data_IF_060833174478
#
_entry.id   IF_060833174478
#
_cell.length_a   1.000
_cell.length_b   1.000
_cell.length_c   1.000
_cell.angle_alpha   90.00
_cell.angle_beta   90.00
_cell.angle_gamma   90.00
#
_symmetry.space_group_name_H-M   'P 1'
#
loop_
_entity.id
_entity.type
_entity.pdbx_description
1 polymer ?
#
# COMPACT_ATOMS: atom_id res chain seq x y z
N UNK A 1 6.85 -25.15 4.75
CA UNK A 1 6.53 -25.93 3.98
C UNK A 1 6.47 -25.55 2.29
N UNK A 2 5.81 -26.91 1.54
CA UNK A 2 5.72 -26.85 0.44
C UNK A 2 3.80 -26.38 0.25
N UNK A 3 3.97 -25.08 -0.76
CA UNK A 3 2.45 -24.89 -1.45
C UNK A 3 1.97 -26.46 -1.99
N UNK A 4 2.16 -27.46 -2.53
CA UNK A 4 2.02 -28.39 -3.64
C UNK A 4 0.66 -29.05 -2.09
N UNK A 5 1.39 -28.80 -1.11
CA UNK A 5 0.60 -30.06 0.58
C UNK A 5 -0.16 -29.47 0.82
N UNK A 6 -0.50 -28.06 0.45
CA UNK A 6 -2.05 -27.36 0.44
C UNK A 6 -2.78 -27.29 -0.65
N UNK A 7 -2.73 -28.22 -1.89
CA UNK A 7 -3.43 -28.15 -2.81
C UNK A 7 -4.00 -30.06 -2.76
N UNK A 8 -5.07 -29.69 -2.35
CA UNK A 8 -6.08 -30.83 -2.27
C UNK A 8 -7.03 -30.87 -3.12
N UNK A 9 -7.78 -31.91 -3.96
CA UNK A 9 -8.44 -31.83 -4.73
C UNK A 9 -9.88 -31.58 -4.31
N UNK A 10 -9.65 -31.47 -3.03
CA UNK A 10 -11.23 -30.58 -2.16
C UNK A 10 -11.18 -29.17 -2.79
N UNK A 11 -10.24 -28.95 -2.70
CA UNK A 11 -10.20 -27.20 -3.00
C UNK A 11 -10.06 -26.45 -4.60
N UNK A 12 -10.10 -28.05 -5.15
CA UNK A 12 -9.78 -27.72 -7.01
C UNK A 12 -11.39 -27.15 -7.31
N UNK A 13 -11.21 -26.08 -7.83
CA UNK A 13 -12.43 -25.18 -8.57
C UNK A 13 -12.84 -25.52 -9.70
N UNK A 14 -12.00 -25.76 -10.81
CA UNK A 14 -11.92 -26.17 -12.58
C UNK A 14 -10.93 -26.61 -12.61
N UNK A 15 -10.72 -26.26 -13.87
CA UNK A 15 -9.81 -26.46 -14.92
C UNK A 15 -9.46 -25.37 -15.91
N UNK A 16 -8.46 -24.49 -16.52
CA UNK A 16 -7.96 -23.78 -17.32
C UNK A 16 -8.52 -23.87 -18.84
N UNK A 17 -9.49 -23.10 -19.12
CA UNK A 17 -10.16 -23.26 -20.18
C UNK A 17 -9.15 -21.78 -21.39
N UNK A 18 -8.93 -21.26 -20.89
CA UNK A 18 -8.60 -19.89 -21.92
C UNK A 18 -7.59 -19.07 -20.99
N UNK A 19 -6.46 -18.49 -21.57
CA UNK A 19 -5.21 -18.13 -20.98
C UNK A 19 -4.86 -16.61 -22.09
N UNK A 20 -5.12 -15.58 -21.25
CA UNK A 20 -4.52 -14.05 -21.81
C UNK A 20 -3.57 -13.26 -21.09
N UNK A 21 -2.84 -12.61 -21.41
CA UNK A 21 -1.73 -12.22 -21.10
C UNK A 21 -1.60 -12.13 -19.37
N UNK A 22 -2.42 -11.88 -18.66
CA UNK A 22 -2.75 -11.81 -17.32
C UNK A 22 -4.03 -12.41 -16.75
N UNK A 23 -4.50 -12.96 -17.67
CA UNK A 23 -6.43 -13.24 -17.20
C UNK A 23 -6.06 -14.92 -17.46
N UNK A 24 -7.13 -15.28 -16.61
CA UNK A 24 -7.12 -17.03 -16.58
C UNK A 24 -8.57 -16.97 -16.75
N UNK A 25 -9.20 -17.92 -17.87
CA UNK A 25 -10.86 -18.14 -17.54
C UNK A 25 -10.55 -19.69 -17.12
N UNK A 26 -11.36 -19.69 -16.13
CA UNK A 26 -11.40 -21.18 -15.45
C UNK A 26 -13.11 -21.70 -15.65
N UNK A 27 -13.26 -22.88 -16.39
CA UNK A 27 -14.28 -23.93 -16.17
C UNK A 27 -14.69 -24.32 -14.98
N UNK A 28 -15.95 -24.13 -14.57
CA UNK A 28 -16.54 -25.04 -13.37
C UNK A 28 -17.21 -25.85 -13.33
N UNK A 29 -16.69 -27.17 -13.55
CA UNK A 29 -18.26 -27.67 -13.98
C UNK A 29 -19.40 -28.20 -12.31
N UNK A 30 -18.61 -27.68 -11.14
CA UNK A 30 -19.16 -28.14 -10.28
C UNK A 30 -20.40 -27.01 -9.82
N UNK A 31 -21.74 -26.82 -9.85
CA UNK A 31 -22.61 -25.46 -9.37
C UNK A 31 -22.03 -25.77 -8.05
N UNK A 32 -21.45 -26.09 -7.29
CA UNK A 32 -21.58 -26.34 -5.93
C UNK A 32 -20.55 -25.66 -5.60
N UNK A 33 -19.28 -25.90 -6.06
CA UNK A 33 -18.07 -24.98 -5.89
C UNK A 33 -17.99 -23.85 -6.51
N UNK A 34 -19.05 -23.82 -7.60
CA UNK A 34 -19.22 -22.21 -8.27
C UNK A 34 -20.06 -21.26 -7.01
N UNK A 35 -20.59 -21.69 -6.47
CA UNK A 35 -21.61 -20.83 -5.25
C UNK A 35 -20.58 -20.70 -4.16
N UNK A 36 -19.81 -21.31 -3.89
CA UNK A 36 -18.71 -20.88 -2.87
C UNK A 36 -17.84 -19.67 -3.21
N UNK A 37 -17.36 -19.75 -4.40
CA UNK A 37 -16.45 -18.27 -4.85
C UNK A 37 -16.92 -17.80 -4.94
N UNK A 38 -16.22 -16.42 -4.48
CA UNK A 38 -15.97 -15.05 -3.87
C UNK A 38 -15.04 -14.20 -4.63
N UNK A 39 -15.55 -13.08 -5.31
CA UNK A 39 -14.61 -12.02 -5.75
C UNK A 39 -13.64 -11.48 -4.80
N UNK A 40 -12.33 -11.60 -4.98
CA UNK A 40 -10.78 -11.59 -4.42
C UNK A 40 -10.44 -12.68 -3.92
N UNK A 41 -10.99 -13.70 -3.91
CA UNK A 41 -10.51 -15.11 -3.46
C UNK A 41 -9.38 -15.88 -3.87
N UNK A 42 -8.16 -15.71 -3.21
CA UNK A 42 -6.88 -16.22 -3.71
C UNK A 42 -6.70 -17.67 -4.23
N UNK A 43 -6.33 -17.69 -5.43
CA UNK A 43 -5.99 -18.93 -6.34
C UNK A 43 -4.73 -19.38 -6.65
N UNK A 44 -4.42 -20.92 -6.54
CA UNK A 44 -3.47 -20.93 -6.52
C UNK A 44 -3.20 -22.39 -8.16
N UNK A 45 -2.38 -21.67 -9.15
CA UNK A 45 -2.15 -22.49 -10.59
C UNK A 45 -1.19 -23.29 -10.53
N UNK A 46 -1.10 -24.27 -11.59
CA UNK A 46 0.14 -24.94 -12.15
C UNK A 46 1.09 -23.93 -12.76
N UNK A 47 2.31 -23.75 -12.63
CA UNK A 47 2.99 -22.81 -13.98
C UNK A 47 3.63 -24.00 -14.91
N UNK A 48 4.65 -23.98 -15.57
CA UNK A 48 5.54 -24.48 -16.77
C UNK A 48 6.62 -25.61 -15.70
N UNK A 49 6.64 -24.85 -14.92
CA UNK A 49 7.09 -26.00 -14.16
C UNK A 49 6.98 -26.61 -12.88
N UNK A 50 7.39 -27.46 -12.36
CA UNK A 50 6.35 -28.07 -11.00
C UNK A 50 7.08 -27.35 -9.67
N UNK A 51 7.97 -26.68 -9.66
CA UNK A 51 8.52 -25.40 -8.37
C UNK A 51 7.68 -24.49 -8.60
N UNK A 52 7.24 -23.79 -9.83
CA UNK A 52 6.66 -22.69 -9.62
C UNK A 52 4.95 -22.77 -10.04
N UNK A 53 4.41 -21.96 -8.63
CA UNK A 53 3.12 -21.80 -8.81
C UNK A 53 2.37 -20.40 -8.87
N UNK A 54 1.77 -20.07 -9.89
CA UNK A 54 1.24 -18.80 -10.27
C UNK A 54 0.39 -18.65 -9.05
N UNK A 55 -0.05 -17.41 -8.96
CA UNK A 55 -1.03 -16.73 -7.89
C UNK A 55 -1.64 -15.69 -8.20
N UNK A 56 -2.91 -16.12 -8.15
CA UNK A 56 -4.26 -15.10 -8.88
C UNK A 56 -5.35 -14.70 -7.75
N UNK A 57 -5.64 -13.32 -8.42
CA UNK A 57 -7.20 -13.29 -7.74
C UNK A 57 -8.18 -13.20 -8.81
N UNK A 58 -9.89 -14.05 -8.21
CA UNK A 58 -10.69 -13.92 -8.86
C UNK A 58 -11.65 -12.75 -8.84
N UNK A 59 -11.74 -12.69 -10.29
CA UNK A 59 -12.56 -11.44 -10.49
C UNK A 59 -13.73 -10.69 -11.20
N UNK A 60 -14.11 -12.32 -11.50
CA UNK A 60 -15.31 -12.39 -11.99
C UNK A 60 -16.15 -13.99 -11.99
N UNK A 61 -17.38 -13.76 -11.66
CA UNK A 61 -17.84 -15.42 -11.25
C UNK A 61 -19.04 -15.48 -12.11
N UNK A 62 -18.91 -16.61 -13.19
CA UNK A 62 -20.23 -16.04 -14.63
C UNK A 62 -21.11 -17.34 -14.24
N UNK A 63 -21.99 -17.59 -14.00
CA UNK A 63 -23.05 -18.55 -13.86
C UNK A 63 -23.84 -18.99 -15.40
N UNK A 64 -23.74 -20.01 -16.58
CA UNK A 64 -24.31 -19.83 -17.43
C UNK A 64 -25.67 -19.84 -17.59
N UNK A 65 -26.23 -19.05 -18.16
CA UNK A 65 -27.61 -18.43 -18.18
C UNK A 65 -28.17 -19.36 -19.33
N UNK A 66 -29.24 -19.85 -19.19
CA UNK A 66 -30.00 -21.27 -20.40
C UNK A 66 -30.79 -20.05 -20.47
N UNK A 67 -30.85 -18.80 -21.45
CA UNK A 67 -31.15 -18.18 -22.46
C UNK A 67 -31.87 -19.05 -23.82
N UNK A 68 -33.08 -19.13 -23.84
CA UNK A 68 -33.51 -19.66 -25.21
C UNK A 68 -33.68 -18.14 -26.13
N UNK A 69 -32.77 -17.36 -26.62
CA UNK A 69 -33.35 -16.74 -27.07
C UNK A 69 -32.34 -16.12 -28.47
N UNK A 70 -32.50 -15.95 -29.91
CA UNK A 70 -31.63 -16.08 -31.02
C UNK A 70 -31.61 -14.80 -31.28
N UNK A 71 -31.76 -13.98 -30.64
CA UNK A 71 -31.35 -12.28 -31.38
C UNK A 71 -30.45 -11.77 -30.44
N UNK A 72 -29.49 -11.73 -29.67
CA UNK A 72 -28.22 -10.36 -29.54
C UNK A 72 -26.79 -10.64 -29.99
N UNK A 73 -26.21 -10.61 -31.05
CA UNK A 73 -25.29 -9.81 -31.50
C UNK A 73 -24.36 -9.03 -30.81
N UNK A 74 -23.96 -9.80 -29.57
CA UNK A 74 -22.91 -8.67 -29.07
C UNK A 74 -21.94 -9.25 -28.57
N UNK A 75 -20.87 -8.79 -29.06
CA UNK A 75 -19.33 -9.55 -29.08
C UNK A 75 -18.74 -9.17 -27.67
N UNK A 76 -19.50 -9.75 -26.66
CA UNK A 76 -18.96 -9.91 -24.85
C UNK A 76 -19.01 -11.81 -25.34
N UNK A 77 -17.47 -12.29 -25.48
CA UNK A 77 -17.29 -14.12 -24.94
C UNK A 77 -18.23 -14.01 -24.29
N UNK A 78 -18.95 -15.02 -25.26
CA UNK A 78 -19.87 -16.04 -24.30
C UNK A 78 -19.46 -17.16 -23.90
N UNK A 79 -19.31 -17.17 -23.06
CA UNK A 79 -18.55 -18.38 -21.88
C UNK A 79 -19.84 -19.13 -21.97
N UNK A 80 -19.69 -20.79 -22.53
CA UNK A 80 -20.67 -21.55 -22.89
C UNK A 80 -20.96 -21.97 -21.65
N UNK A 81 -20.13 -21.72 -20.27
CA UNK A 81 -20.29 -23.05 -19.51
C UNK A 81 -20.12 -22.10 -18.73
N UNK A 82 -20.45 -22.41 -16.99
CA UNK A 82 -19.97 -21.92 -15.60
C UNK A 82 -18.57 -21.71 -15.70
N UNK A 83 -17.90 -20.57 -15.42
CA UNK A 83 -16.78 -20.01 -15.57
C UNK A 83 -16.19 -19.03 -14.50
N UNK A 84 -14.63 -18.86 -14.29
CA UNK A 84 -14.88 -17.87 -13.17
C UNK A 84 -13.71 -17.18 -14.05
N UNK A 85 -13.21 -15.52 -13.94
CA UNK A 85 -11.84 -15.18 -14.22
C UNK A 85 -10.80 -14.94 -12.89
N UNK A 86 -9.75 -14.94 -13.35
CA UNK A 86 -8.84 -14.90 -12.86
C UNK A 86 -7.76 -13.68 -13.37
N UNK A 87 -7.39 -13.21 -12.29
CA UNK A 87 -6.28 -12.09 -13.03
C UNK A 87 -5.00 -12.62 -12.16
N UNK A 88 -3.69 -13.05 -13.12
CA UNK A 88 -2.59 -13.10 -12.34
C UNK A 88 -2.10 -12.34 -11.94
N UNK A 89 -1.24 -12.27 -10.08
CA UNK A 89 -0.91 -11.22 -9.62
C UNK A 89 0.65 -11.82 -9.54
N UNK A 90 1.28 -13.07 -9.69
CA UNK A 90 2.65 -13.34 -9.49
C UNK A 90 3.08 -14.74 -9.54
N UNK A 91 4.07 -15.57 -9.16
CA UNK A 91 4.61 -16.34 -9.36
C UNK A 91 5.61 -16.68 -7.75
N UNK A 92 4.87 -17.59 -7.55
CA UNK A 92 5.14 -18.42 -6.55
C UNK A 92 5.75 -19.48 -6.28
N UNK A 93 7.45 -19.37 -5.28
CA UNK A 93 8.51 -20.39 -5.87
C UNK A 93 8.70 -21.13 -4.66
N UNK A 94 8.59 -22.39 -4.67
CA UNK A 94 8.64 -23.45 -3.66
C UNK A 94 10.27 -23.37 -2.93
N UNK A 95 10.44 -23.67 -1.60
CA UNK A 95 11.59 -23.70 -1.07
C UNK A 95 12.22 -24.92 -1.54
N UNK A 96 13.39 -24.56 -1.83
CA UNK A 96 14.71 -26.03 -1.86
C UNK A 96 15.84 -25.96 -1.06
N UNK A 97 15.55 -26.96 -0.14
CA UNK A 97 17.13 -27.40 0.35
C UNK A 97 17.03 -26.69 2.03
N UNK A 98 17.99 -26.93 2.61
CA UNK A 98 18.05 -26.53 4.15
C UNK A 98 18.62 -24.71 4.32
N UNK A 99 17.87 -24.29 4.27
CA UNK A 99 17.78 -22.93 4.54
C UNK A 99 17.43 -22.08 3.72
N UNK A 100 16.86 -22.48 2.38
CA UNK A 100 16.08 -21.51 1.05
C UNK A 100 14.48 -21.11 1.77
N UNK A 101 14.08 -20.35 1.61
CA UNK A 101 12.91 -19.55 1.81
C UNK A 101 12.05 -19.52 0.55
N UNK A 102 10.68 -19.81 0.92
CA UNK A 102 9.33 -19.28 -0.37
C UNK A 102 9.75 -18.15 -1.10
N UNK A 103 9.49 -17.86 -1.82
CA UNK A 103 9.17 -15.88 -2.43
C UNK A 103 8.54 -16.51 -3.25
N UNK A 104 7.83 -15.00 -3.19
CA UNK A 104 6.76 -14.21 -4.18
C UNK A 104 7.62 -13.23 -4.95
N UNK A 105 7.41 -13.55 -6.32
CA UNK A 105 7.60 -12.63 -7.41
C UNK A 105 6.50 -11.78 -8.10
N UNK A 106 6.22 -10.77 -8.32
CA UNK A 106 4.88 -10.14 -8.97
C UNK A 106 5.30 -10.34 -10.68
N UNK A 107 6.38 -10.83 -10.98
CA UNK A 107 6.79 -10.94 -12.60
C UNK A 107 6.45 -12.36 -13.07
N UNK A 108 5.44 -12.16 -13.75
CA UNK A 108 4.70 -13.42 -13.98
C UNK A 108 5.72 -13.84 -15.92
N UNK A 109 6.29 -15.08 -15.52
CA UNK A 109 6.85 -15.69 -16.67
C UNK A 109 6.97 -16.90 -17.36
N UNK A 110 5.86 -17.43 -16.76
CA UNK A 110 5.28 -18.54 -17.19
C UNK A 110 3.79 -18.26 -17.55
N UNK A 111 2.97 -18.99 -17.51
CA UNK A 111 1.43 -19.41 -17.92
C UNK A 111 1.02 -20.78 -17.71
N UNK A 112 0.03 -21.16 -16.84
CA UNK A 112 -0.40 -22.36 -16.79
C UNK A 112 -1.16 -22.54 -17.81
N UNK A 113 -1.44 -24.08 -18.37
CA UNK A 113 -1.71 -24.98 -19.31
C UNK A 113 -3.29 -25.15 -19.26
N UNK A 114 -3.60 -25.16 -20.74
CA UNK A 114 -5.28 -25.27 -21.11
C UNK A 114 -5.30 -27.15 -19.84
N UNK A 115 -6.36 -27.08 -19.64
CA UNK A 115 -6.84 -28.72 -18.95
C UNK A 115 -6.02 -28.31 -17.79
N UNK A 116 -5.19 -27.85 -17.35
CA UNK A 116 -4.44 -27.61 -15.81
C UNK A 116 -5.48 -27.33 -14.46
N UNK A 117 -5.42 -27.64 -13.37
CA UNK A 117 -6.24 -27.55 -12.31
C UNK A 117 -5.62 -26.17 -11.65
N UNK A 118 -7.25 -25.56 -11.32
CA UNK A 118 -6.98 -24.43 -10.55
C UNK A 118 -7.43 -24.70 -8.80
N UNK A 119 -6.58 -24.19 -7.96
CA UNK A 119 -7.29 -24.51 -6.67
C UNK A 119 -7.47 -23.19 -6.06
N UNK A 120 -8.65 -23.11 -4.98
CA UNK A 120 -8.67 -22.02 -4.43
C UNK A 120 -7.74 -22.21 -2.89
N UNK A 121 -7.01 -21.16 -2.57
CA UNK A 121 -5.95 -20.76 -1.54
C UNK A 121 -6.97 -21.69 -0.10
N UNK A 122 -6.90 -22.24 0.63
CA UNK A 122 -7.13 -22.80 1.66
C UNK A 122 -6.03 -21.91 2.89
N UNK A 123 -6.25 -22.06 4.36
CA UNK A 123 -5.57 -20.96 5.01
C UNK A 123 -3.86 -21.23 5.14
N UNK A 124 -3.46 -22.49 4.76
CA UNK A 124 -2.45 -23.01 4.90
C UNK A 124 -1.82 -22.40 3.85
N UNK A 125 -1.93 -22.53 2.53
CA UNK A 125 -1.61 -21.87 1.59
C UNK A 125 -1.61 -20.12 1.38
N UNK A 126 -2.60 -19.77 1.55
CA UNK A 126 -2.72 -18.19 2.15
C UNK A 126 -1.51 -17.81 3.00
N UNK A 127 -1.10 -18.36 4.10
CA UNK A 127 -0.11 -17.82 5.35
C UNK A 127 0.93 -18.23 4.48
N UNK A 128 1.60 -18.92 3.89
CA UNK A 128 2.70 -19.41 2.91
C UNK A 128 3.07 -18.59 1.75
N UNK A 129 1.74 -18.12 1.27
CA UNK A 129 1.86 -16.66 0.66
C UNK A 129 2.16 -15.08 1.18
N UNK A 130 1.26 -14.82 2.14
CA UNK A 130 1.51 -13.92 2.80
C UNK A 130 3.05 -13.53 3.46
N UNK A 131 3.51 -15.21 3.88
CA UNK A 131 4.74 -15.12 4.25
C UNK A 131 5.91 -14.73 3.38
N UNK A 132 5.73 -14.89 2.09
CA UNK A 132 6.46 -14.77 0.89
C UNK A 132 6.30 -13.65 0.53
N UNK A 133 5.43 -13.20 0.50
CA UNK A 133 5.06 -11.74 0.21
C UNK A 133 5.45 -10.86 1.04
N UNK A 134 5.07 -11.32 2.53
CA UNK A 134 6.02 -9.81 3.77
C UNK A 134 7.16 -10.02 3.99
N UNK A 135 8.18 -11.15 3.25
CA UNK A 135 9.60 -12.02 3.73
C UNK A 135 9.17 -12.10 4.96
N UNK A 136 10.51 -13.02 5.27
CA UNK A 136 9.86 -13.76 6.80
C UNK A 136 10.71 -12.13 7.23
N UNK A 137 9.85 -11.49 8.18
CA UNK A 137 9.89 -10.46 9.17
C UNK A 137 10.21 -11.08 10.49
N UNK A 138 11.23 -11.33 11.09
CA UNK A 138 11.58 -11.85 12.59
C UNK A 138 9.88 -11.17 13.12
N UNK A 139 9.32 -11.87 13.87
CA UNK A 139 8.36 -11.47 14.64
C UNK A 139 8.74 -10.11 14.95
N UNK A 140 9.61 -9.47 15.74
CA UNK A 140 10.04 -8.78 16.12
C UNK A 140 9.98 -7.06 15.10
N UNK A 141 9.47 -7.42 13.84
CA UNK A 141 9.61 -6.51 12.39
C UNK A 141 8.16 -6.70 11.94
N UNK A 142 7.42 -7.48 12.13
CA UNK A 142 6.32 -7.87 11.74
C UNK A 142 5.34 -6.86 12.31
N UNK A 143 4.66 -6.12 10.93
CA UNK A 143 3.41 -4.89 11.46
C UNK A 143 2.14 -5.92 11.25
N UNK A 144 1.20 -6.48 12.04
CA UNK A 144 -0.37 -6.71 11.74
C UNK A 144 -1.04 -5.63 11.34
N UNK A 145 -1.60 -5.39 9.89
CA UNK A 145 -2.69 -4.63 9.59
C UNK A 145 -3.67 -4.87 9.85
N UNK A 146 -4.27 -6.22 10.27
CA UNK A 146 -5.63 -6.58 9.87
C UNK A 146 -5.97 -8.16 10.05
N UNK A 147 -6.63 -8.33 9.06
CA UNK A 147 -7.02 -9.82 8.66
C UNK A 147 -7.41 -9.79 7.38
N UNK A 148 -7.39 -11.36 6.12
CA UNK A 148 -8.09 -10.84 4.75
C UNK A 148 -9.65 -10.93 5.06
N UNK A 149 -10.31 -10.30 3.91
CA UNK A 149 -11.54 -10.64 3.78
C UNK A 149 -12.29 -11.49 3.32
N UNK A 150 -11.43 -12.44 3.03
CA UNK A 150 -12.00 -13.30 2.09
C UNK A 150 -11.49 -14.90 3.58
N UNK A 151 -10.80 -14.78 4.09
CA UNK A 151 -10.77 -15.44 5.33
C UNK A 151 -10.07 -14.61 6.68
N UNK A 152 -11.11 -14.47 7.62
CA UNK A 152 -10.73 -13.53 8.67
C UNK A 152 -9.45 -14.44 9.60
N UNK A 153 -9.42 -15.53 10.10
CA UNK A 153 -8.45 -16.29 10.60
C UNK A 153 -6.90 -15.90 9.93
N UNK A 154 -6.63 -15.59 8.82
CA UNK A 154 -5.13 -15.37 8.11
C UNK A 154 -5.10 -13.32 8.32
N UNK A 155 -3.66 -13.66 8.99
CA UNK A 155 -3.68 -11.85 9.84
C UNK A 155 -2.76 -11.55 8.33
N UNK A 156 -3.01 -10.21 8.09
CA UNK A 156 -2.76 -9.67 6.96
C UNK A 156 -1.28 -9.11 7.99
N UNK A 157 0.16 -9.45 7.33
CA UNK A 157 1.44 -9.09 8.21
C UNK A 157 2.10 -8.74 6.69
N UNK A 158 2.98 -7.15 7.41
CA UNK A 158 3.43 -6.38 6.68
C UNK A 158 4.87 -6.49 7.07
N UNK A 159 6.21 -6.31 6.17
CA UNK A 159 7.67 -6.25 7.10
C UNK A 159 8.04 -4.70 7.66
N UNK A 160 7.55 -4.50 8.83
CA UNK A 160 7.44 -3.07 8.80
C UNK A 160 9.13 -2.18 8.91
N UNK A 161 9.71 -3.26 8.42
CA UNK A 161 10.85 -1.81 8.17
C UNK A 161 10.84 -1.78 6.58
N UNK A 162 10.59 -2.77 5.53
CA UNK A 162 9.79 -2.57 4.22
C UNK A 162 8.67 -1.61 3.79
N UNK A 163 7.72 -1.45 4.80
CA UNK A 163 6.40 -0.49 4.87
C UNK A 163 6.99 0.95 5.10
N UNK A 164 8.08 0.81 6.06
CA UNK A 164 8.74 2.45 6.44
C UNK A 164 9.65 3.47 5.77
N UNK A 165 10.33 1.96 4.93
CA UNK A 165 11.52 2.52 4.27
C UNK A 165 10.78 3.08 2.72
N UNK A 166 9.73 2.86 2.42
CA UNK A 166 9.07 3.68 1.16
C UNK A 166 8.06 4.21 1.61
N UNK A 167 7.87 4.90 0.59
CA UNK A 167 6.51 5.14 0.54
C UNK A 167 5.02 4.22 0.58
N UNK A 168 3.87 5.52 1.12
CA UNK A 168 2.79 4.68 1.60
C UNK A 168 1.60 5.51 0.97
N UNK A 169 0.56 5.14 0.87
CA UNK A 169 -0.32 6.16 0.56
C UNK A 169 -1.50 5.65 0.53
N UNK A 170 -2.19 5.75 1.93
CA UNK A 170 -3.98 5.68 1.82
C UNK A 170 -4.61 6.64 1.57
N UNK A 171 -5.67 6.21 0.64
CA UNK A 171 -6.57 7.04 -0.56
C UNK A 171 -8.17 6.53 0.12
N UNK A 172 -8.82 7.29 -0.01
CA UNK A 172 -10.17 6.72 0.34
C UNK A 172 -11.01 7.91 0.27
N UNK A 173 -12.49 7.91 0.41
CA UNK A 173 -13.42 9.38 0.09
C UNK A 173 -13.69 9.41 1.52
N UNK A 174 -13.94 10.69 2.35
CA UNK A 174 -14.17 11.16 3.16
C UNK A 174 -15.37 10.14 3.78
N UNK A 175 -15.12 9.68 5.20
CA UNK A 175 -15.62 8.44 6.28
C UNK A 175 -15.50 7.10 5.45
N UNK A 176 -14.44 6.79 4.86
CA UNK A 176 -14.16 5.70 4.51
C UNK A 176 -13.18 4.94 5.61
N UNK A 177 -12.67 5.34 6.85
CA UNK A 177 -11.71 4.90 7.84
C UNK A 177 -10.03 4.87 7.61
N UNK A 178 -9.54 6.60 6.29
CA UNK A 178 -8.59 6.37 6.14
C UNK A 178 -7.75 6.95 7.46
N UNK A 179 -7.89 7.88 8.61
CA UNK A 179 -7.52 8.18 9.47
C UNK A 179 -7.53 7.20 10.25
N UNK A 180 -8.47 6.63 10.98
CA UNK A 180 -8.80 5.52 11.55
C UNK A 180 -7.33 4.09 10.92
N UNK A 181 -7.62 4.20 10.00
CA UNK A 181 -6.44 3.23 9.48
C UNK A 181 -5.08 3.40 9.59
N UNK A 182 -4.48 5.01 9.11
CA UNK A 182 -3.28 5.55 9.75
C UNK A 182 -3.03 5.10 11.35
N UNK A 183 -3.90 5.64 12.35
CA UNK A 183 -3.97 5.75 13.31
C UNK A 183 -3.76 4.18 14.08
N UNK A 184 -4.31 3.03 13.33
CA UNK A 184 -4.07 1.33 14.17
C UNK A 184 -2.92 1.43 13.54
N UNK A 185 -2.10 1.71 12.22
CA UNK A 185 -0.90 1.63 11.46
C UNK A 185 0.31 2.12 12.84
N UNK A 186 -0.06 3.70 12.68
CA UNK A 186 0.61 4.41 13.62
C UNK A 186 1.13 3.35 15.68
N UNK A 187 -0.34 2.47 15.64
CA UNK A 187 -0.05 1.94 17.20
C UNK A 187 0.28 0.74 17.10
N UNK A 188 0.28 0.22 16.31
CA UNK A 188 0.69 -1.07 16.03
C UNK A 188 2.66 -0.95 15.81
N UNK A 189 3.00 0.24 14.76
CA UNK A 189 4.49 0.30 14.60
C UNK A 189 4.32 0.80 16.58
N UNK A 190 3.94 1.41 16.76
CA UNK A 190 4.70 1.52 18.29
C UNK A 190 4.93 1.03 19.00
N UNK A 191 4.51 -0.39 18.69
CA UNK A 191 4.96 -1.54 19.23
C UNK A 191 6.43 -2.50 19.03
N UNK A 192 6.42 -2.23 17.92
CA UNK A 192 8.01 -2.62 17.14
C UNK A 192 8.91 -1.32 18.27
N UNK A 193 10.38 -3.07 18.28
CA UNK A 193 10.75 -1.95 19.66
C UNK A 193 12.40 -0.84 18.54
N UNK A 194 11.95 -0.56 17.49
CA UNK A 194 13.04 0.53 16.94
C UNK A 194 11.80 1.17 16.69
N UNK A 195 10.91 1.54 16.53
CA UNK A 195 9.94 2.59 15.81
C UNK A 195 10.34 4.27 16.06
N UNK A 196 10.70 4.60 15.44
CA UNK A 196 10.64 6.36 15.67
C UNK A 196 9.93 6.92 14.44
N UNK A 197 8.90 7.46 14.70
CA UNK A 197 8.53 8.35 13.95
C UNK A 197 7.93 9.68 14.39
N UNK A 198 7.37 10.82 13.10
CA UNK A 198 7.35 11.87 13.47
C UNK A 198 5.86 12.16 12.43
N UNK A 199 4.94 12.51 13.05
CA UNK A 199 3.84 12.63 12.68
C UNK A 199 3.02 14.47 11.85
N UNK A 200 3.06 14.46 11.11
CA UNK A 200 2.76 15.85 11.02
C UNK A 200 0.86 16.02 10.71
N UNK A 201 0.48 16.39 11.54
CA UNK A 201 -1.01 16.26 11.75
C UNK A 201 -1.60 17.70 11.52
N UNK A 202 -2.01 18.05 10.12
CA UNK A 202 -2.37 19.25 10.04
C UNK A 202 -3.79 19.69 10.28
N UNK A 203 -4.74 18.66 10.67
CA UNK A 203 -5.90 18.72 10.60
C UNK A 203 -6.23 18.19 11.94
N UNK A 204 -5.66 17.58 13.20
CA UNK A 204 -5.87 17.80 14.52
C UNK A 204 -6.42 15.96 14.83
N UNK A 205 -6.19 15.26 13.72
CA UNK A 205 -7.04 13.69 13.94
C UNK A 205 -6.56 13.09 14.41
N UNK A 206 -5.09 12.74 14.99
CA UNK A 206 -4.35 12.56 15.83
C UNK A 206 -4.11 12.89 17.11
N UNK A 207 -4.61 13.94 17.78
CA UNK A 207 -4.31 14.72 19.14
C UNK A 207 -5.22 13.73 20.51
N UNK A 208 -5.24 12.26 20.12
CA UNK A 208 -5.56 11.74 21.66
C UNK A 208 -4.71 10.08 21.12
N UNK A 209 -3.50 10.21 20.64
CA UNK A 209 -2.66 8.93 21.05
C UNK A 209 -1.99 9.49 21.93
N UNK A 210 -2.06 8.32 22.68
CA UNK A 210 -1.65 8.22 24.26
C UNK A 210 -0.50 7.88 24.28
N UNK A 211 0.55 7.47 23.32
CA UNK A 211 2.18 7.13 23.29
C UNK A 211 2.74 8.10 22.49
N UNK A 212 2.47 9.14 22.16
CA UNK A 212 3.04 10.06 21.41
C UNK A 212 3.05 11.41 22.22
N UNK A 213 4.51 12.01 22.41
CA UNK A 213 4.53 13.67 22.53
C UNK A 213 3.99 14.20 21.49
N UNK A 214 2.96 15.00 21.93
CA UNK A 214 2.37 16.22 20.43
C UNK A 214 2.82 17.72 21.31
N UNK A 215 2.92 18.26 20.07
CA UNK A 215 3.97 19.51 19.87
C UNK A 215 2.92 20.56 19.20
N UNK A 216 1.85 21.03 19.78
CA UNK A 216 1.30 22.25 18.94
C UNK A 216 1.72 23.33 19.00
N UNK A 217 1.72 23.72 17.12
CA UNK A 217 2.19 24.68 16.88
C UNK A 217 1.18 25.60 16.42
N UNK A 218 0.85 26.42 17.72
CA UNK A 218 -0.18 27.53 18.34
C UNK A 218 0.10 28.89 19.05
N UNK A 219 -0.63 29.90 18.78
CA UNK A 219 -0.45 31.06 19.97
C UNK A 219 -0.84 30.77 21.06
N UNK A 220 -1.39 29.60 21.85
CA UNK A 220 -2.31 29.12 22.94
C UNK A 220 -0.70 29.60 23.99
N UNK A 221 -0.54 29.19 25.76
CA UNK A 221 0.07 28.79 26.60
C UNK A 221 0.42 27.50 25.97
N UNK A 222 1.77 26.80 26.05
CA UNK A 222 2.30 25.65 25.92
C UNK A 222 2.16 25.04 24.66
N UNK A 223 1.89 26.02 23.61
CA UNK A 223 2.47 25.65 21.88
C UNK A 223 3.68 26.10 21.81
N UNK A 224 4.26 25.42 20.55
CA UNK A 224 5.32 25.78 19.98
C UNK A 224 5.16 27.27 18.97
N UNK A 225 6.09 28.02 19.38
CA UNK A 225 6.27 28.98 18.86
C UNK A 225 7.78 29.19 17.67
N UNK A 226 7.45 28.88 16.66
CA UNK A 226 8.56 29.34 15.42
C UNK A 226 9.01 30.68 15.20
N UNK A 227 9.95 30.73 15.66
CA UNK A 227 10.53 32.16 15.67
C UNK A 227 10.99 32.72 13.91
N UNK A 228 10.50 33.92 13.24
CA UNK A 228 10.43 34.14 11.89
C UNK A 228 12.06 33.81 12.01
N UNK A 229 13.07 34.51 12.48
CA UNK A 229 14.05 34.12 11.51
C UNK A 229 15.03 32.49 11.58
N UNK A 230 14.25 31.95 12.42
CA UNK A 230 14.09 30.34 12.12
C UNK A 230 13.92 29.89 10.66
N UNK A 231 12.95 30.89 9.69
CA UNK A 231 12.97 30.60 8.29
C UNK A 231 13.97 30.92 7.38
N UNK A 232 14.35 30.52 6.43
CA UNK A 232 14.86 30.74 5.09
C UNK A 232 14.11 32.17 3.68
N UNK A 233 14.55 32.94 3.67
CA UNK A 233 13.61 33.52 2.76
C UNK A 233 12.96 33.28 1.94
N UNK A 234 13.43 31.81 0.89
CA UNK A 234 12.24 31.42 0.03
C UNK A 234 10.94 30.97 1.32
N UNK A 235 11.26 30.17 2.08
CA UNK A 235 10.18 30.25 3.35
C UNK A 235 9.20 31.17 3.77
N UNK A 236 9.84 32.10 4.09
CA UNK A 236 9.05 33.54 4.29
C UNK A 236 8.14 33.87 3.46
N UNK A 237 9.43 33.92 2.16
CA UNK A 237 8.17 34.24 0.95
C UNK A 237 6.98 33.20 0.82
N UNK A 238 6.80 32.56 0.37
CA UNK A 238 5.77 31.52 0.57
C UNK A 238 4.79 31.87 1.96
N UNK A 239 5.43 32.02 2.87
CA UNK A 239 4.43 32.08 4.03
C UNK A 239 3.38 33.43 3.56
N UNK A 240 4.24 34.60 3.18
CA UNK A 240 3.88 36.15 3.32
C UNK A 240 3.26 36.69 1.97
N UNK A 241 3.53 35.99 0.86
CA UNK A 241 3.60 36.27 -0.71
C UNK A 241 2.85 35.41 -1.38
N UNK A 242 1.38 36.35 -1.71
CA UNK A 242 0.50 35.16 -2.89
C UNK A 242 1.25 35.05 -4.56
N UNK A 243 1.27 33.81 -4.76
CA UNK A 243 1.59 33.32 -5.98
C UNK A 243 0.76 34.01 -7.32
N UNK A 244 -0.28 35.08 -7.67
CA UNK A 244 -0.47 35.80 -8.01
C UNK A 244 0.49 36.32 -8.79
N UNK A 245 0.06 36.67 -10.14
CA UNK A 245 1.35 36.76 -11.46
C UNK A 245 1.47 38.39 -11.56
N UNK A 246 0.83 39.25 -10.71
CA UNK A 246 0.92 40.61 -10.87
C UNK A 246 1.60 41.42 -10.08
N UNK A 247 1.61 40.79 -8.82
CA UNK A 247 1.59 41.61 -7.39
C UNK A 247 3.06 41.46 -6.60
N UNK A 248 3.62 39.84 -6.78
CA UNK A 248 4.54 38.74 -6.20
C UNK A 248 6.24 39.64 -6.16
N UNK A 249 6.23 40.22 -7.21
CA UNK A 249 7.59 41.23 -7.63
C UNK A 249 8.03 42.02 -6.81
N UNK A 250 7.13 42.72 -6.11
CA UNK A 250 6.67 43.98 -5.27
C UNK A 250 6.67 43.67 -3.91
N UNK A 251 5.96 42.74 -3.47
CA UNK A 251 6.12 42.33 -2.46
C UNK A 251 7.02 41.63 -1.81
N UNK A 252 7.63 41.04 -3.06
CA UNK A 252 9.00 40.40 -2.57
C UNK A 252 10.20 40.96 -2.23
N UNK A 253 10.27 42.02 -3.11
CA UNK A 253 11.14 43.18 -2.97
C UNK A 253 10.56 43.70 -1.22
N UNK A 254 9.93 44.06 -0.98
CA UNK A 254 9.39 44.99 0.05
C UNK A 254 9.56 44.00 1.11
N UNK A 255 9.31 43.15 1.08
CA UNK A 255 9.46 41.47 1.98
C UNK A 255 11.45 41.09 2.32
N UNK A 256 12.20 41.62 1.54
CA UNK A 256 13.56 41.03 1.39
C UNK A 256 14.15 42.60 2.03
N UNK A 257 13.92 44.48 1.54
CA UNK A 257 14.24 45.31 2.41
C UNK A 257 13.51 44.72 3.91
N UNK A 258 12.63 45.13 4.22
CA UNK A 258 12.56 44.52 5.40
C UNK A 258 13.24 43.69 6.31
N UNK A 259 13.48 42.48 5.72
CA UNK A 259 14.31 41.55 6.54
C UNK A 259 15.52 42.09 6.74
N UNK A 260 16.60 42.94 5.68
CA UNK A 260 17.81 43.30 5.49
C UNK A 260 17.75 44.04 6.49
N UNK A 261 16.84 45.05 6.56
CA UNK A 261 16.98 46.39 7.39
C UNK A 261 16.74 45.75 9.02
N UNK A 262 15.91 45.13 9.49
CA UNK A 262 15.89 44.05 10.83
C UNK A 262 16.81 43.71 11.09
N UNK A 263 17.74 42.85 10.45
CA UNK A 263 18.68 42.01 11.00
C UNK A 263 19.71 43.09 10.74
N UNK A 264 20.15 44.48 10.29
CA UNK A 264 20.71 45.24 9.96
C UNK A 264 20.83 46.10 11.46
N UNK A 265 19.97 46.35 11.81
CA UNK A 265 18.79 47.18 13.32
C UNK A 265 19.34 46.03 14.09
N UNK A 266 19.22 44.71 14.43
CA UNK A 266 19.69 43.88 15.22
C UNK A 266 21.31 43.66 15.52
N UNK A 267 21.94 43.51 14.40
CA UNK A 267 23.06 43.61 14.73
C UNK A 267 23.85 44.58 15.24
N UNK A 268 23.34 45.80 14.57
CA UNK A 268 23.81 47.98 15.12
C UNK A 268 23.53 47.24 16.23
N UNK A 269 22.65 47.21 17.00
CA UNK A 269 21.83 47.36 18.78
C UNK A 269 22.47 46.20 19.65
N UNK A 270 22.83 45.12 18.86
CA UNK A 270 23.91 44.12 19.89
C UNK A 270 25.01 43.18 19.61
N UNK A 271 25.77 43.78 18.56
CA UNK A 271 27.10 43.21 18.25
C UNK A 271 28.02 44.52 17.83
N UNK A 272 28.10 45.30 19.00
CA UNK A 272 29.09 46.45 18.60
C UNK A 272 30.57 45.91 17.95
N UNK A 273 30.84 45.16 17.58
CA UNK A 273 32.23 44.94 16.76
C UNK A 273 32.05 43.66 15.44
N UNK A 274 30.99 44.17 14.95
CA UNK A 274 30.62 43.33 13.17
C UNK A 274 31.03 44.14 12.56
N UNK A 275 31.50 44.07 11.53
CA UNK A 275 32.17 44.61 10.04
C UNK A 275 30.80 44.51 9.19
N UNK A 276 30.24 46.01 8.43
CA UNK A 276 29.63 45.98 7.88
C UNK A 276 29.59 45.22 6.72
N UNK A 277 31.08 44.45 6.33
CA UNK A 277 31.06 43.52 5.23
C UNK A 277 30.27 42.04 5.48
N UNK A 278 30.06 41.68 6.65
CA UNK A 278 29.59 40.43 7.49
C UNK A 278 27.52 40.53 6.59
N UNK A 279 27.31 41.74 6.57
CA UNK A 279 25.36 42.29 6.16
C UNK A 279 25.09 41.72 4.98
N UNK A 280 26.19 42.16 3.87
CA UNK A 280 25.77 41.84 2.99
C UNK A 280 26.01 40.37 2.03
N UNK A 281 26.24 39.46 2.84
CA UNK A 281 26.22 37.88 3.01
C UNK A 281 25.40 37.35 2.86
N UNK A 282 24.29 36.59 1.78
CA UNK A 282 23.10 36.13 1.96
C UNK A 282 22.47 35.76 3.29
#
# INVERSE_FOLDING_TARGET
>A
GNINDCLADTNCIGMVENVDTRKVVVGVENEGVLNTLKINDIVVLGGSNSDEKLIGILTKVTKKKVEFDETEQTEDLSYSNNCCVINLVGSFYNKYGAGSENKFKRAINTYPEINSKVYQANEAAMQMIMNAVSGKAAESKSLEIGHFASNKDVPAILDGNRFFQRHACIVGSTGSGKSYTVASVLEKANQLPYANMVVFDLHGEYNELSYADQIKICDEPGGLHIPLWFFNYEEIHSLFVESSEGTSTNQRAAVINYILQKKKEYIKNNMSAVSEEIVTAD
#
